data_IF_566174013969
#
_entry.id   IF_566174013969
#
_cell.length_a   1.000
_cell.length_b   1.000
_cell.length_c   1.000
_cell.angle_alpha   90.00
_cell.angle_beta   90.00
_cell.angle_gamma   90.00
#
_symmetry.space_group_name_H-M   'P 1'
#
loop_
_entity.id
_entity.type
_entity.pdbx_description
1 polymer ?
#
# COMPACT_ATOMS: atom_id res chain seq x y z
N UNK A 1 4.76 -17.63 0.75
CA UNK A 1 4.20 -16.43 0.26
C UNK A 1 4.63 -17.00 -1.36
N UNK A 2 3.08 -16.66 -2.10
CA UNK A 2 3.43 -17.02 -3.40
C UNK A 2 2.93 -15.63 -4.47
N UNK A 3 3.54 -15.43 -5.36
CA UNK A 3 3.14 -14.73 -6.35
C UNK A 3 1.97 -14.08 -5.97
N UNK A 4 0.46 -14.72 -6.21
CA UNK A 4 -0.59 -14.27 -5.72
C UNK A 4 -0.89 -13.70 -4.59
N UNK A 5 -0.75 -14.37 -3.78
CA UNK A 5 -0.57 -13.80 -1.62
C UNK A 5 0.04 -12.22 -2.30
N UNK A 6 1.26 -12.05 -2.63
CA UNK A 6 1.97 -10.95 -2.45
C UNK A 6 1.40 -9.95 -3.17
N UNK A 7 0.64 -10.22 -4.44
CA UNK A 7 -0.29 -9.17 -4.89
C UNK A 7 -1.42 -8.64 -4.24
N UNK A 8 -1.85 -9.47 -3.63
CA UNK A 8 -3.20 -9.18 -2.46
C UNK A 8 -2.86 -8.87 -1.50
N UNK A 9 -1.54 -8.91 -0.78
CA UNK A 9 -0.99 -8.11 0.13
C UNK A 9 -0.47 -6.79 -0.46
N UNK A 10 -0.08 -6.80 -1.67
CA UNK A 10 -0.04 -5.33 -2.40
C UNK A 10 -1.19 -4.33 -2.47
N UNK A 11 -1.95 -4.89 -3.11
CA UNK A 11 -3.73 -4.45 -3.21
C UNK A 11 -4.15 -3.85 -1.90
N UNK A 12 -4.65 -4.52 -0.83
CA UNK A 12 -4.70 -4.39 0.44
C UNK A 12 -3.64 -3.03 1.00
N UNK A 13 -2.44 -3.12 0.60
CA UNK A 13 -1.31 -1.69 1.08
C UNK A 13 -2.28 -0.74 0.77
N UNK A 14 -2.13 -1.14 -0.79
CA UNK A 14 -2.79 0.03 -1.61
C UNK A 14 -3.69 1.07 -1.12
N UNK A 15 -4.63 0.26 -1.21
CA UNK A 15 -6.42 0.98 -0.55
C UNK A 15 -6.18 1.41 0.89
N UNK A 16 -5.71 0.82 1.61
CA UNK A 16 -5.15 1.66 3.17
C UNK A 16 -4.46 2.46 2.57
N UNK A 17 -3.52 2.87 1.84
CA UNK A 17 -2.50 3.79 1.49
C UNK A 17 -3.37 5.06 1.10
N UNK A 18 -4.48 4.63 0.00
CA UNK A 18 -5.33 5.84 -0.57
C UNK A 18 -6.54 6.23 0.40
N UNK A 19 -7.30 5.21 1.47
CA UNK A 19 -7.86 5.87 2.71
C UNK A 19 -6.69 6.54 3.57
N UNK A 20 -5.83 6.75 3.65
CA UNK A 20 -4.94 7.44 4.41
C UNK A 20 -5.17 8.77 3.76
N UNK A 21 -4.59 8.94 2.93
CA UNK A 21 -4.38 10.34 1.93
C UNK A 21 -6.08 10.52 2.03
N UNK A 22 -6.72 9.93 1.66
CA UNK A 22 -8.36 10.87 1.61
C UNK A 22 -8.80 11.54 3.14
N UNK A 23 -8.16 10.42 3.98
CA UNK A 23 -8.24 10.99 6.09
C UNK A 23 -7.30 12.32 5.62
N UNK A 24 -6.06 12.05 5.28
CA UNK A 24 -4.98 13.01 5.58
C UNK A 24 -5.96 14.40 4.88
N UNK A 25 -6.48 14.53 3.23
CA UNK A 25 -7.11 15.45 3.17
C UNK A 25 -8.39 15.86 4.00
N UNK A 26 -9.23 15.31 3.73
CA UNK A 26 -10.10 15.75 4.84
C UNK A 26 -9.84 16.50 6.10
N UNK A 27 -9.17 15.78 6.96
CA UNK A 27 -8.45 16.49 8.36
C UNK A 27 -7.88 17.82 8.02
N UNK A 28 -7.32 17.89 6.74
CA UNK A 28 -6.70 19.29 6.53
C UNK A 28 -7.47 20.45 6.14
N UNK A 29 -8.84 19.84 5.93
CA UNK A 29 -9.56 21.49 5.90
C UNK A 29 -10.54 21.29 6.96
N UNK A 30 -10.29 21.11 8.45
CA UNK A 30 -11.18 20.76 9.21
C UNK A 30 -10.91 21.02 10.58
N UNK A 31 -11.02 21.02 11.67
CA UNK A 31 -10.63 21.21 12.96
C UNK A 31 -9.35 20.26 13.36
N UNK A 32 -9.32 19.36 13.02
CA UNK A 32 -8.21 18.25 13.18
C UNK A 32 -7.00 18.75 12.06
N UNK A 33 -6.89 19.20 11.71
CA UNK A 33 -5.61 20.15 10.44
C UNK A 33 -4.51 19.66 10.69
N UNK A 34 -4.20 19.17 12.08
CA UNK A 34 -2.67 19.14 13.04
C UNK A 34 -2.83 17.24 12.42
N UNK A 35 -3.50 16.51 12.15
CA UNK A 35 -3.40 15.16 12.06
C UNK A 35 -3.11 14.93 10.36
N UNK A 36 -3.17 15.60 9.77
CA UNK A 36 -2.94 15.68 8.21
C UNK A 36 -1.52 14.99 8.03
N UNK A 37 -0.71 15.89 8.55
CA UNK A 37 0.81 15.32 8.36
C UNK A 37 1.25 13.89 8.16
N UNK A 38 0.12 13.80 9.86
CA UNK A 38 1.09 12.07 10.47
C UNK A 38 0.17 11.32 9.50
N UNK A 39 -1.07 11.50 9.20
CA UNK A 39 -1.60 10.44 8.18
C UNK A 39 -1.14 10.36 7.29
N UNK A 40 -0.85 11.55 5.88
CA UNK A 40 -0.50 11.44 4.74
C UNK A 40 1.12 10.74 5.07
N UNK A 41 1.95 11.07 5.78
CA UNK A 41 3.01 9.94 6.27
C UNK A 41 3.15 8.45 6.91
N UNK A 42 1.78 8.25 7.42
CA UNK A 42 0.99 6.58 7.20
C UNK A 42 0.72 6.12 5.71
N UNK A 43 0.29 7.14 5.06
CA UNK A 43 -0.35 6.88 4.19
C UNK A 43 1.04 6.25 2.78
N UNK A 44 1.78 7.03 2.84
CA UNK A 44 3.26 6.83 2.34
C UNK A 44 4.09 5.79 2.60
N UNK A 45 3.92 5.53 3.90
CA UNK A 45 4.11 3.73 4.87
C UNK A 45 4.02 2.77 3.98
N UNK A 46 2.67 2.95 3.71
CA UNK A 46 1.61 1.95 3.24
C UNK A 46 1.94 1.74 1.52
N UNK A 47 2.36 3.20 1.00
CA UNK A 47 2.00 3.00 -0.80
C UNK A 47 3.60 1.87 -0.52
N UNK A 48 5.17 2.33 0.11
CA UNK A 48 6.14 1.56 0.31
C UNK A 48 6.44 0.06 0.42
N UNK A 49 5.48 -0.04 1.28
CA UNK A 49 5.06 -1.70 1.80
C UNK A 49 4.28 -2.51 0.25
N UNK A 50 2.99 -1.66 -0.23
CA UNK A 50 2.71 -1.80 -1.41
C UNK A 50 4.08 -2.51 -2.40
N UNK A 51 4.57 -1.69 -2.78
CA UNK A 51 5.26 -1.62 -3.84
C UNK A 51 7.02 -2.90 -3.25
N UNK A 52 6.97 -2.95 -2.19
CA UNK A 52 7.48 -4.14 -1.89
C UNK A 52 6.94 -5.55 -2.03
N UNK A 53 5.73 -5.41 -1.86
CA UNK A 53 5.18 -7.12 -2.25
C UNK A 53 5.36 -6.80 -3.64
N UNK A 54 5.12 -5.84 -4.57
CA UNK A 54 4.90 -6.14 -5.93
C UNK A 54 5.94 -6.47 -5.79
N UNK A 55 7.25 -6.06 -5.80
CA UNK A 55 9.01 -6.63 -6.00
C UNK A 55 9.11 -7.68 -5.58
N UNK A 56 8.45 -8.67 -4.86
CA UNK A 56 8.59 -9.65 -4.55
C UNK A 56 7.61 -10.87 -4.79
N UNK A 57 6.81 -9.86 -5.70
CA UNK A 57 5.90 -11.10 -6.65
C UNK A 57 6.32 -10.84 -8.00
N UNK A 58 6.91 -9.92 -8.12
CA UNK A 58 7.85 -9.89 -9.53
C UNK A 58 9.36 -10.74 -9.36
N UNK A 59 9.94 -11.26 -8.47
CA UNK A 59 11.05 -11.96 -8.18
C UNK A 59 10.40 -13.32 -7.93
N UNK A 60 8.99 -13.50 -7.85
CA UNK A 60 8.91 -15.07 -7.71
C UNK A 60 7.87 -15.19 -8.95
N UNK A 61 9.31 -15.64 -9.91
CA UNK A 61 8.62 -16.77 -11.17
C UNK A 61 7.35 -17.42 -10.87
N UNK A 62 5.94 -17.52 -11.73
CA UNK A 62 5.54 -18.68 -11.72
C UNK A 62 6.36 -19.49 -12.22
N UNK A 63 6.18 -20.95 -11.29
CA UNK A 63 7.18 -22.03 -11.47
C UNK A 63 6.30 -22.41 -13.20
N UNK A 64 6.97 -21.92 -14.61
CA UNK A 64 6.38 -22.84 -15.34
C UNK A 64 6.82 -23.90 -15.20
N UNK A 65 6.00 -25.13 -14.30
CA UNK A 65 6.37 -26.11 -14.63
C UNK A 65 6.43 -26.53 -16.06
N UNK A 66 7.69 -27.04 -16.48
CA UNK A 66 8.40 -27.31 -17.44
C UNK A 66 7.21 -28.69 -17.83
N UNK A 67 6.98 -28.70 -19.21
CA UNK A 67 6.36 -29.63 -20.47
C UNK A 67 6.88 -30.77 -19.49
#
# INVERSE_FOLDING_TARGET
>A
MNRTQEMVLAHAAMVRAENLARDAERVAHGSDHWKAESLAAAGTLWSHIARSHILIAAALEEEASDV
#
